data_IF_419633787000
#
_entry.id   IF_419633787000
#
_cell.length_a   1.000
_cell.length_b   1.000
_cell.length_c   1.000
_cell.angle_alpha   90.00
_cell.angle_beta   90.00
_cell.angle_gamma   90.00
#
_symmetry.space_group_name_H-M   'P 1'
#
loop_
_entity.id
_entity.type
_entity.pdbx_description
1 polymer ?
#
# COMPACT_ATOMS: atom_id res chain seq x y z
N UNK A 1 53.92 -41.72 24.78
CA UNK A 1 53.77 -40.11 24.54
C UNK A 1 53.40 -39.96 23.25
N UNK A 2 51.69 -40.36 23.04
CA UNK A 2 51.26 -40.16 22.41
C UNK A 2 49.64 -40.07 22.35
N UNK A 3 49.58 -38.95 22.80
CA UNK A 3 48.38 -38.44 23.26
C UNK A 3 47.74 -36.76 22.83
N UNK A 4 48.67 -36.33 22.32
CA UNK A 4 48.76 -34.84 21.89
C UNK A 4 48.30 -34.49 20.26
N UNK A 5 48.37 -35.55 19.36
CA UNK A 5 48.29 -35.15 17.83
C UNK A 5 46.73 -35.25 17.87
N UNK A 6 45.97 -35.68 18.09
CA UNK A 6 44.82 -36.11 17.32
C UNK A 6 43.69 -35.26 18.01
N UNK A 7 44.01 -34.55 18.71
CA UNK A 7 43.57 -32.81 19.05
C UNK A 7 43.45 -31.50 18.14
N UNK A 8 44.71 -32.06 17.82
CA UNK A 8 45.00 -30.42 16.65
C UNK A 8 44.18 -30.50 15.17
N UNK A 9 44.46 -31.85 14.53
CA UNK A 9 43.36 -32.07 13.08
C UNK A 9 41.94 -32.26 13.44
N UNK A 10 41.32 -32.37 14.47
CA UNK A 10 40.13 -32.20 14.92
C UNK A 10 39.33 -30.84 14.92
N UNK A 11 40.51 -30.21 15.50
CA UNK A 11 40.45 -28.67 16.07
C UNK A 11 39.84 -27.67 14.47
N UNK A 12 41.16 -28.01 13.40
CA UNK A 12 41.35 -27.69 12.13
C UNK A 12 39.93 -27.63 10.90
N UNK A 13 39.26 -29.21 11.41
CA UNK A 13 38.28 -29.62 10.53
C UNK A 13 37.32 -28.57 11.16
N UNK A 14 37.32 -28.56 12.07
CA UNK A 14 36.20 -28.03 12.20
C UNK A 14 35.53 -26.49 12.58
N UNK A 15 36.79 -26.04 12.72
CA UNK A 15 36.94 -24.24 12.32
C UNK A 15 37.02 -23.84 10.37
N UNK A 16 37.47 -25.10 9.68
CA UNK A 16 37.16 -25.00 8.12
C UNK A 16 35.51 -25.00 7.89
N UNK A 17 34.87 -25.95 9.07
CA UNK A 17 33.73 -26.00 8.84
C UNK A 17 32.94 -24.97 9.13
N UNK A 18 32.99 -24.42 10.25
CA UNK A 18 32.26 -23.08 10.31
C UNK A 18 32.70 -21.94 10.14
N UNK A 19 33.81 -21.59 8.99
CA UNK A 19 34.35 -20.82 8.12
C UNK A 19 33.04 -20.95 6.70
N UNK A 20 33.32 -22.09 6.45
CA UNK A 20 32.55 -22.62 5.31
C UNK A 20 30.85 -22.13 5.68
N UNK A 21 30.29 -22.48 6.64
CA UNK A 21 29.12 -22.05 6.79
C UNK A 21 29.12 -20.96 6.85
N UNK A 22 29.78 -19.70 7.69
CA UNK A 22 29.70 -18.13 7.27
C UNK A 22 29.64 -17.44 6.15
N UNK A 23 30.32 -18.39 5.63
CA UNK A 23 30.65 -17.73 3.97
C UNK A 23 29.10 -18.10 3.10
N UNK A 24 28.54 -19.19 3.44
CA UNK A 24 27.19 -19.85 2.64
C UNK A 24 26.06 -18.64 3.50
N UNK A 25 26.45 -18.23 4.36
CA UNK A 25 25.12 -17.47 5.42
C UNK A 25 25.25 -15.81 4.92
N UNK A 26 26.78 -15.66 4.73
CA UNK A 26 26.96 -14.61 3.76
C UNK A 26 26.50 -13.88 2.61
N UNK A 27 26.53 -15.38 1.67
CA UNK A 27 25.95 -15.02 0.37
C UNK A 27 24.32 -15.35 0.33
N UNK A 28 23.63 -15.39 1.01
CA UNK A 28 22.33 -15.18 1.20
C UNK A 28 21.78 -14.02 1.74
N UNK A 29 22.90 -13.02 2.05
CA UNK A 29 22.39 -11.74 2.32
C UNK A 29 22.48 -10.51 1.61
N UNK A 30 22.80 -10.96 0.27
CA UNK A 30 23.20 -9.97 -0.90
C UNK A 30 21.27 -9.92 -1.13
N UNK A 31 21.23 -8.47 -0.97
CA UNK A 31 19.85 -7.85 -1.05
C UNK A 31 19.28 -8.52 -2.91
N UNK A 32 18.45 -9.08 -2.68
CA UNK A 32 17.42 -9.58 -4.03
C UNK A 32 17.49 -7.97 -4.86
N UNK A 33 17.99 -6.95 -5.32
CA UNK A 33 17.93 -6.20 -6.17
C UNK A 33 17.00 -6.49 -7.23
N UNK A 34 15.72 -6.31 -7.05
CA UNK A 34 14.60 -6.76 -8.08
C UNK A 34 15.23 -5.86 -9.48
N UNK A 35 16.46 -5.97 -9.49
CA UNK A 35 16.43 -6.00 -11.68
C UNK A 35 15.42 -6.56 -12.08
N UNK A 36 14.67 -5.49 -13.09
CA UNK A 36 13.60 -5.66 -14.00
C UNK A 36 14.22 -7.00 -14.57
N UNK A 37 14.06 -8.24 -15.21
CA UNK A 37 14.22 -9.09 -15.81
C UNK A 37 14.70 -8.75 -17.25
N UNK A 38 15.46 -9.12 -18.22
CA UNK A 38 15.35 -8.92 -19.33
C UNK A 38 14.27 -9.19 -20.37
N UNK A 39 13.52 -10.56 -19.80
CA UNK A 39 12.47 -10.83 -20.20
C UNK A 39 11.62 -11.29 -19.40
N UNK A 40 9.95 -10.84 -19.92
CA UNK A 40 9.00 -11.38 -18.87
C UNK A 40 8.25 -11.24 -19.59
N UNK A 41 6.67 -12.21 -19.59
CA UNK A 41 5.62 -12.53 -20.02
C UNK A 41 4.59 -11.50 -19.53
N UNK A 42 4.34 -11.04 -17.95
CA UNK A 42 3.51 -10.80 -17.00
C UNK A 42 4.34 -10.33 -15.51
N UNK A 43 3.65 -8.94 -15.11
CA UNK A 43 4.24 -8.40 -14.23
C UNK A 43 2.73 -8.88 -12.87
N UNK A 44 3.52 -9.42 -11.86
CA UNK A 44 2.04 -9.32 -10.96
C UNK A 44 2.61 -8.61 -9.93
N UNK A 45 1.89 -7.92 -9.65
CA UNK A 45 1.96 -6.89 -7.59
C UNK A 45 0.99 -7.32 -6.82
N UNK A 46 1.13 -6.64 -5.67
CA UNK A 46 0.21 -6.44 -4.59
C UNK A 46 0.54 -5.26 -3.85
N UNK A 47 -0.73 -4.62 -3.63
CA UNK A 47 -0.69 -3.19 -2.56
C UNK A 47 -1.48 -3.57 -1.73
N UNK A 48 -1.39 -2.65 -0.75
CA UNK A 48 -2.48 -2.91 0.47
C UNK A 48 -2.49 -1.69 0.64
N UNK A 49 -3.86 -1.17 0.98
CA UNK A 49 -4.58 -0.04 1.22
C UNK A 49 -5.03 -0.02 2.01
N UNK A 50 -4.89 1.03 3.39
CA UNK A 50 -5.06 1.44 4.74
C UNK A 50 -5.26 2.26 4.80
N UNK A 51 -7.11 2.85 5.60
CA UNK A 51 -7.29 4.21 6.56
C UNK A 51 -6.35 4.29 7.32
N UNK A 52 -5.88 5.71 6.63
CA UNK A 52 -5.65 6.69 7.69
C UNK A 52 -6.07 7.39 9.29
N UNK A 53 -7.27 6.28 9.91
CA UNK A 53 -7.99 6.15 11.04
C UNK A 53 -7.56 4.66 11.43
N UNK A 54 -7.45 4.83 12.49
CA UNK A 54 -7.23 3.58 13.45
C UNK A 54 -7.52 3.79 14.70
N UNK A 55 -7.98 2.89 15.15
CA UNK A 55 -8.75 2.92 16.13
C UNK A 55 -7.72 1.80 16.87
N UNK A 56 -8.01 2.37 18.47
CA UNK A 56 -7.00 1.43 19.38
C UNK A 56 -7.56 1.45 20.84
N UNK A 57 -7.68 1.17 21.66
CA UNK A 57 -8.17 1.61 23.67
C UNK A 57 -9.63 2.34 23.15
N UNK A 58 -10.48 2.44 22.45
CA UNK A 58 -11.43 3.14 22.06
C UNK A 58 -11.55 3.99 21.85
N UNK A 59 -10.42 4.56 21.20
CA UNK A 59 -10.20 5.99 20.84
C UNK A 59 -9.93 5.86 18.91
N UNK A 60 -10.02 6.43 18.29
CA UNK A 60 -10.01 7.07 17.09
C UNK A 60 -8.62 7.95 16.58
N UNK A 61 -8.16 7.59 16.18
CA UNK A 61 -6.66 7.87 15.66
C UNK A 61 -6.62 8.70 14.56
N UNK A 62 -5.92 9.87 14.25
CA UNK A 62 -5.76 10.36 12.59
C UNK A 62 -5.25 11.71 12.80
N UNK A 63 -4.51 11.89 11.57
CA UNK A 63 -4.04 13.58 11.53
C UNK A 63 -5.47 14.36 11.96
N UNK A 64 -5.01 15.22 12.28
CA UNK A 64 -5.77 16.46 12.54
C UNK A 64 -6.53 17.09 11.97
N UNK A 65 -5.92 17.10 10.65
CA UNK A 65 -6.73 17.44 9.58
C UNK A 65 -7.80 16.95 8.95
N UNK A 66 -7.57 15.65 9.26
CA UNK A 66 -8.80 14.39 8.72
C UNK A 66 -9.78 14.55 9.76
N UNK A 67 -9.23 14.41 11.01
CA UNK A 67 -10.51 14.46 12.06
C UNK A 67 -10.91 16.01 11.77
N UNK A 68 -11.08 16.95 11.48
CA UNK A 68 -11.21 18.25 10.78
C UNK A 68 -12.03 18.11 10.09
N UNK A 69 -11.30 17.57 8.93
CA UNK A 69 -12.38 17.80 7.65
C UNK A 69 -13.76 16.56 8.00
N UNK A 70 -13.61 15.22 8.48
CA UNK A 70 -14.07 14.43 8.83
C UNK A 70 -15.35 14.62 10.23
N UNK A 71 -15.05 15.02 10.85
CA UNK A 71 -16.03 15.24 12.64
C UNK A 71 -15.77 16.64 12.57
N UNK A 72 -15.48 18.35 11.96
CA UNK A 72 -15.82 19.15 12.27
C UNK A 72 -16.64 19.99 13.66
N UNK A 73 -17.47 19.35 14.15
CA UNK A 73 -18.43 19.45 15.48
C UNK A 73 -17.71 18.50 16.71
N UNK A 74 -16.81 17.51 16.45
CA UNK A 74 -16.15 16.90 17.29
C UNK A 74 -14.68 17.50 17.98
N UNK A 75 -14.81 17.44 19.13
CA UNK A 75 -13.38 17.84 19.92
C UNK A 75 -12.58 16.84 19.70
N UNK A 76 -11.52 17.01 19.47
CA UNK A 76 -10.23 15.96 19.81
C UNK A 76 -8.85 16.79 20.31
N UNK A 77 -8.10 15.53 20.84
CA UNK A 77 -7.13 15.98 21.51
C UNK A 77 -5.92 15.72 20.62
N UNK A 78 -4.30 16.21 20.78
CA UNK A 78 -3.40 15.99 20.40
C UNK A 78 -2.50 15.22 21.31
N UNK A 79 -1.63 14.02 20.56
CA UNK A 79 -1.02 12.84 21.19
C UNK A 79 -0.01 12.71 20.71
N UNK A 80 1.15 12.33 20.78
CA UNK A 80 2.35 11.66 20.25
C UNK A 80 1.46 10.12 19.70
N UNK A 81 1.81 9.63 18.32
CA UNK A 81 1.31 8.86 17.47
C UNK A 81 1.87 7.47 18.37
N UNK A 82 0.35 6.31 18.71
CA UNK A 82 1.16 4.90 19.11
C UNK A 82 1.84 4.35 18.36
N UNK A 83 1.63 4.65 16.63
CA UNK A 83 2.16 4.02 15.78
C UNK A 83 3.48 4.64 15.60
N UNK A 84 3.77 5.78 15.59
CA UNK A 84 4.97 6.24 15.37
C UNK A 84 5.22 7.74 16.38
N UNK A 85 6.16 7.45 17.21
CA UNK A 85 6.64 8.09 18.15
C UNK A 85 7.59 9.97 17.35
N UNK A 86 7.33 9.95 16.20
CA UNK A 86 7.85 11.13 15.40
C UNK A 86 6.94 11.89 15.23
N UNK A 87 5.12 11.38 15.38
CA UNK A 87 4.26 12.09 14.81
C UNK A 87 3.31 12.40 15.80
N UNK A 88 3.01 13.61 15.81
CA UNK A 88 1.87 14.04 16.57
C UNK A 88 -0.10 14.17 15.82
N UNK A 89 -0.71 13.02 16.35
CA UNK A 89 -1.67 12.87 15.54
C UNK A 89 -3.23 13.52 16.68
N UNK A 90 -4.33 13.73 16.41
CA UNK A 90 -5.20 13.50 17.22
C UNK A 90 -5.73 12.29 17.32
N UNK A 91 -6.78 12.68 18.86
CA UNK A 91 -7.46 11.57 19.10
C UNK A 91 -8.97 11.62 19.84
N UNK A 92 -10.31 11.21 19.27
CA UNK A 92 -11.51 11.36 19.75
C UNK A 92 -11.65 9.69 20.31
N UNK A 93 -12.64 10.12 21.75
CA UNK A 93 -12.82 8.90 22.28
C UNK A 93 -14.44 8.40 21.65
N UNK A 94 -14.43 7.03 21.50
CA UNK A 94 -15.67 6.30 20.97
C UNK A 94 -16.75 6.76 21.19
N UNK A 95 -16.94 7.05 22.81
CA UNK A 95 -18.15 7.11 23.71
C UNK A 95 -18.54 8.75 22.91
N UNK A 96 -17.88 9.28 22.35
CA UNK A 96 -17.77 10.61 21.85
C UNK A 96 -19.01 10.97 20.74
N UNK A 97 -18.74 10.23 19.59
CA UNK A 97 -19.09 9.74 18.44
C UNK A 97 -21.02 9.44 18.84
N UNK A 98 -21.74 10.46 18.12
CA UNK A 98 -23.15 9.69 17.54
C UNK A 98 -23.52 8.71 16.98
N UNK A 99 -24.26 8.64 16.37
CA UNK A 99 -24.86 7.40 15.59
C UNK A 99 -24.21 7.85 14.25
N UNK A 100 -24.65 8.83 13.64
CA UNK A 100 -23.93 9.09 12.18
C UNK A 100 -22.11 9.54 12.02
N UNK A 101 -21.81 9.79 13.48
CA UNK A 101 -20.37 10.25 13.15
C UNK A 101 -19.84 8.22 13.24
N UNK A 102 -20.38 7.31 13.93
CA UNK A 102 -19.99 5.99 14.18
C UNK A 102 -20.17 5.32 12.94
N UNK A 103 -21.43 5.96 11.76
CA UNK A 103 -21.46 5.37 10.62
C UNK A 103 -20.47 5.61 9.26
N UNK A 104 -19.99 6.94 10.05
CA UNK A 104 -19.34 7.78 9.27
C UNK A 104 -18.09 7.10 9.26
N UNK A 105 -16.97 6.74 10.26
CA UNK A 105 -16.21 5.97 10.81
C UNK A 105 -16.13 5.01 10.03
N UNK A 106 -17.40 3.96 9.76
CA UNK A 106 -17.67 2.52 9.84
C UNK A 106 -17.54 2.63 7.75
N UNK A 107 -18.16 3.37 7.26
CA UNK A 107 -17.71 4.12 6.00
C UNK A 107 -17.01 4.43 5.51
N UNK A 108 -16.39 5.09 5.98
CA UNK A 108 -14.52 4.94 5.91
C UNK A 108 -13.82 4.23 5.53
N UNK A 109 -13.95 3.69 6.76
CA UNK A 109 -12.76 2.07 6.73
C UNK A 109 -13.56 1.20 6.14
N UNK A 110 -14.55 1.30 5.57
CA UNK A 110 -14.76 -0.14 4.90
C UNK A 110 -14.17 -0.18 3.41
N UNK A 111 -14.36 1.82 2.90
CA UNK A 111 -14.28 1.94 1.62
C UNK A 111 -12.41 2.17 0.95
N UNK A 112 -12.05 3.15 2.47
CA UNK A 112 -10.60 2.99 2.32
C UNK A 112 -9.44 1.72 2.76
N UNK A 113 -9.79 0.95 2.95
CA UNK A 113 -9.25 -0.48 3.59
C UNK A 113 -9.19 -1.82 2.33
N UNK A 114 -8.24 -2.10 1.76
CA UNK A 114 -8.21 -2.80 0.27
C UNK A 114 -6.95 -3.36 0.25
N UNK A 115 -7.09 -4.91 -0.23
CA UNK A 115 -5.89 -5.69 -1.15
C UNK A 115 -6.25 -5.10 -2.27
N UNK A 116 -4.83 -4.70 -2.95
CA UNK A 116 -5.37 -4.31 -4.90
C UNK A 116 -4.14 -5.23 -5.59
N UNK A 117 -4.63 -6.78 -6.13
CA UNK A 117 -3.62 -7.44 -6.53
C UNK A 117 -3.95 -7.25 -8.24
N UNK A 118 -2.33 -6.96 -8.55
CA UNK A 118 -2.61 -6.63 -10.55
C UNK A 118 -1.83 -7.25 -10.88
N UNK A 119 -2.24 -7.71 -12.00
CA UNK A 119 -1.75 -8.34 -13.05
C UNK A 119 -1.32 -7.65 -14.40
N UNK A 120 -0.15 -6.98 -14.89
CA UNK A 120 0.03 -6.37 -16.11
C UNK A 120 0.51 -7.45 -16.97
N UNK A 121 -0.36 -7.66 -18.50
CA UNK A 121 0.43 -8.44 -19.30
C UNK A 121 0.94 -8.13 -20.52
N UNK A 122 2.35 -8.68 -20.80
CA UNK A 122 2.69 -7.50 -21.62
C UNK A 122 2.40 -7.45 -23.13
N UNK A 123 1.79 -8.98 -23.33
CA UNK A 123 1.66 -9.50 -24.92
C UNK A 123 0.32 -8.63 -24.88
N UNK A 124 -0.53 -8.39 -23.89
CA UNK A 124 -2.09 -7.85 -24.32
C UNK A 124 -1.42 -6.64 -23.67
N UNK A 125 -0.68 -5.75 -23.29
CA UNK A 125 -0.35 -4.54 -22.87
C UNK A 125 -1.70 -4.10 -22.33
N UNK A 126 -1.93 -4.98 -21.42
CA UNK A 126 -3.08 -4.60 -20.37
C UNK A 126 -3.02 -4.93 -18.84
N UNK A 127 -3.46 -3.69 -17.71
CA UNK A 127 -3.24 -4.37 -16.44
C UNK A 127 -4.49 -4.34 -16.05
N UNK A 128 -4.60 -5.77 -15.18
CA UNK A 128 -6.02 -5.83 -14.16
C UNK A 128 -5.50 -6.07 -13.03
N UNK A 129 -6.65 -5.37 -12.14
CA UNK A 129 -6.32 -4.93 -10.85
C UNK A 129 -8.14 -5.54 -10.26
N UNK A 130 -6.93 -6.18 -9.15
CA UNK A 130 -8.56 -7.13 -8.24
C UNK A 130 -8.75 -6.02 -6.62
N UNK A 131 -9.74 -5.85 -6.91
CA UNK A 131 -9.65 -5.15 -5.17
C UNK A 131 -10.67 -5.56 -4.41
N UNK A 132 -10.01 -6.50 -3.18
CA UNK A 132 -10.73 -7.06 -2.69
C UNK A 132 -10.94 -5.98 -1.26
N UNK A 133 -11.71 -5.72 -0.90
CA UNK A 133 -12.44 -4.71 0.41
C UNK A 133 -12.17 -6.06 1.64
N UNK A 134 -11.33 -5.02 2.47
CA UNK A 134 -11.21 -5.64 4.19
C UNK A 134 -10.43 -6.58 4.25
N UNK A 135 -10.24 -6.84 5.57
CA UNK A 135 -9.18 -7.90 5.88
C UNK A 135 -8.91 -8.43 7.23
N UNK A 136 -8.70 -9.32 8.10
CA UNK A 136 -8.96 -9.90 9.14
C UNK A 136 -9.13 -9.05 10.42
N UNK A 137 -8.29 -7.66 10.49
CA UNK A 137 -8.50 -7.31 11.20
C UNK A 137 -9.27 -5.94 11.37
N UNK A 138 -9.71 -5.63 10.27
CA UNK A 138 -10.51 -4.88 10.02
C UNK A 138 -12.13 -5.29 10.41
N UNK A 139 -12.32 -6.34 10.20
CA UNK A 139 -13.56 -7.31 10.58
C UNK A 139 -13.56 -7.37 12.32
N UNK A 140 -12.49 -7.76 12.83
CA UNK A 140 -12.07 -7.45 14.21
C UNK A 140 -12.65 -6.20 14.77
N UNK A 141 -12.78 -5.06 14.09
CA UNK A 141 -12.91 -3.58 14.70
C UNK A 141 -14.45 -3.40 14.06
N UNK A 142 -15.26 -4.10 12.84
CA UNK A 142 -16.51 -3.57 12.88
C UNK A 142 -17.22 -4.51 13.83
N UNK A 143 -16.72 -5.91 14.21
CA UNK A 143 -17.92 -6.47 15.02
C UNK A 143 -17.85 -5.92 16.70
N UNK A 144 -16.48 -5.36 16.84
CA UNK A 144 -16.30 -4.48 18.11
C UNK A 144 -17.03 -3.31 18.41
N UNK A 145 -16.64 -2.20 17.16
CA UNK A 145 -17.36 -0.91 17.38
C UNK A 145 -18.13 -0.73 16.98
N UNK A 146 -19.44 -1.20 16.14
CA UNK A 146 -19.97 -1.55 14.98
C UNK A 146 -21.10 -2.27 14.90
N UNK A 147 -20.81 -3.18 15.34
CA UNK A 147 -22.05 -4.22 15.92
C UNK A 147 -22.33 -5.26 14.68
N UNK A 148 -22.02 -5.04 13.97
CA UNK A 148 -22.01 -5.57 12.18
C UNK A 148 -21.06 -6.48 11.77
N UNK A 149 -21.40 -7.82 10.49
CA UNK A 149 -20.15 -8.11 10.30
C UNK A 149 -19.96 -7.37 9.02
N UNK A 150 -18.08 -7.77 8.18
CA UNK A 150 -17.81 -7.02 7.63
C UNK A 150 -18.19 -7.67 6.12
N UNK A 151 -18.76 -6.84 5.23
CA UNK A 151 -18.83 -7.63 4.05
C UNK A 151 -18.15 -7.43 3.05
N UNK A 152 -17.30 -8.96 2.80
CA UNK A 152 -16.21 -9.00 1.60
C UNK A 152 -16.66 -8.18 0.50
N UNK A 153 -16.79 -7.06 -0.06
CA UNK A 153 -16.59 -6.83 -1.49
C UNK A 153 -15.33 -7.16 -2.47
N UNK A 154 -15.78 -7.35 -4.14
CA UNK A 154 -14.70 -7.92 -4.84
C UNK A 154 -15.11 -6.69 -6.07
N UNK A 155 -14.36 -6.12 -6.66
CA UNK A 155 -14.60 -5.39 -7.67
C UNK A 155 -13.29 -5.39 -8.58
N UNK A 156 -13.59 -5.25 -10.20
CA UNK A 156 -11.71 -4.92 -11.22
C UNK A 156 -11.72 -4.31 -11.64
N UNK A 157 -10.63 -3.61 -12.16
CA UNK A 157 -10.41 -2.36 -12.82
C UNK A 157 -9.39 -3.17 -14.40
N UNK A 158 -10.01 -3.03 -15.21
CA UNK A 158 -8.87 -3.02 -16.15
C UNK A 158 -8.49 -1.79 -16.89
N UNK A 159 -7.28 -1.82 -17.00
CA UNK A 159 -6.03 -0.72 -17.64
C UNK A 159 -5.77 -1.22 -19.48
N UNK A 160 -6.93 -0.67 -20.23
CA UNK A 160 -6.13 -1.21 -21.53
C UNK A 160 -5.25 -0.10 -22.09
N UNK A 161 -4.19 -0.12 -22.17
CA UNK A 161 -2.98 1.09 -23.04
C UNK A 161 -2.79 1.07 -24.48
N UNK A 162 -3.45 0.28 -25.23
CA UNK A 162 -3.41 0.35 -26.73
C UNK A 162 -4.97 1.05 -26.57
N UNK A 163 -6.03 0.92 -26.29
CA UNK A 163 -6.91 1.52 -26.36
C UNK A 163 -7.17 2.73 -25.72
N UNK A 164 -5.92 2.92 -24.58
CA UNK A 164 -6.48 4.41 -23.88
C UNK A 164 -7.71 4.23 -23.06
N UNK A 165 -7.93 3.17 -22.48
CA UNK A 165 -9.76 2.95 -21.48
C UNK A 165 -9.12 2.16 -20.15
N UNK A 166 -10.25 2.28 -19.17
CA UNK A 166 -10.00 2.50 -18.25
C UNK A 166 -11.38 1.68 -18.04
N UNK A 167 -11.89 0.27 -17.83
CA UNK A 167 -12.90 -0.63 -17.70
C UNK A 167 -13.10 -0.70 -15.69
N UNK A 168 -13.93 -0.03 -14.94
CA UNK A 168 -14.58 -0.42 -13.78
C UNK A 168 -15.47 -1.62 -13.81
N UNK A 169 -15.34 -2.62 -13.12
CA UNK A 169 -15.98 -3.82 -12.92
C UNK A 169 -16.77 -4.09 -11.78
N UNK A 170 -17.98 -3.49 -11.44
CA UNK A 170 -18.51 -3.82 -10.27
C UNK A 170 -19.43 -5.02 -10.54
N UNK A 171 -19.66 -5.61 -9.34
CA UNK A 171 -20.70 -6.82 -9.31
C UNK A 171 -22.05 -6.47 -10.22
N UNK A 172 -22.52 -5.68 -10.63
CA UNK A 172 -24.17 -4.87 -10.79
C UNK A 172 -23.43 -3.78 -11.89
N UNK A 173 -22.57 -3.18 -11.90
CA UNK A 173 -22.44 -2.23 -12.60
C UNK A 173 -20.94 -2.21 -13.75
N UNK A 174 -21.33 -1.48 -15.09
CA UNK A 174 -20.01 -1.49 -15.41
C UNK A 174 -19.58 -0.19 -15.71
N UNK A 175 -18.33 0.82 -15.75
CA UNK A 175 -18.17 2.34 -16.12
C UNK A 175 -16.88 2.11 -16.96
N UNK A 176 -16.61 3.02 -18.08
CA UNK A 176 -16.10 3.01 -18.79
C UNK A 176 -15.12 4.31 -19.05
N UNK A 177 -13.86 4.49 -18.92
CA UNK A 177 -13.43 5.91 -18.99
C UNK A 177 -12.20 6.19 -20.22
N UNK A 178 -11.20 7.23 -20.39
CA UNK A 178 -10.56 7.25 -21.09
C UNK A 178 -9.42 7.57 -20.61
N UNK A 179 -8.26 7.40 -21.04
CA UNK A 179 -7.42 8.24 -20.23
C UNK A 179 -6.87 9.95 -20.23
N UNK A 180 -7.39 10.32 -21.29
CA UNK A 180 -7.86 11.83 -21.67
C UNK A 180 -8.35 12.33 -19.89
N UNK A 181 -9.43 12.12 -19.53
CA UNK A 181 -10.00 12.43 -18.34
C UNK A 181 -9.88 11.92 -17.25
N UNK A 182 -8.80 10.77 -16.80
CA UNK A 182 -7.98 10.22 -15.99
C UNK A 182 -6.65 10.12 -15.41
N UNK A 183 -6.35 10.53 -16.57
CA UNK A 183 -4.65 10.80 -16.32
C UNK A 183 -4.09 12.04 -15.64
N UNK A 184 -3.26 11.41 -14.46
CA UNK A 184 -2.57 12.46 -13.34
C UNK A 184 -1.40 13.04 -13.77
N UNK A 185 -0.56 14.02 -13.62
CA UNK A 185 -0.08 14.67 -13.99
C UNK A 185 0.82 14.97 -12.30
N UNK A 186 2.26 14.37 -12.21
CA UNK A 186 3.25 14.09 -10.74
C UNK A 186 3.87 15.93 -11.09
N UNK A 187 3.40 16.28 -10.28
CA UNK A 187 4.33 17.98 -9.45
C UNK A 187 5.33 17.07 -8.64
N UNK A 188 6.82 16.90 -9.23
CA UNK A 188 8.20 16.91 -8.42
C UNK A 188 8.50 17.31 -8.00
N UNK A 189 8.75 17.01 -6.17
CA UNK A 189 9.03 18.29 -5.30
C UNK A 189 10.85 17.48 -5.22
N UNK A 190 11.78 16.37 -5.50
CA UNK A 190 13.45 16.40 -5.87
C UNK A 190 13.92 15.98 -6.86
N UNK A 191 15.01 16.02 -7.20
CA UNK A 191 15.50 16.15 -8.21
C UNK A 191 15.89 14.91 -8.99
N UNK A 192 15.45 13.74 -8.39
CA UNK A 192 15.03 12.08 -8.53
C UNK A 192 14.30 11.70 -9.70
N UNK A 193 13.31 12.40 -9.61
CA UNK A 193 11.33 12.27 -9.44
C UNK A 193 11.38 10.75 -9.02
N UNK A 194 11.29 10.59 -8.17
CA UNK A 194 11.11 9.97 -7.28
C UNK A 194 9.79 10.52 -6.30
N UNK A 195 9.49 11.57 -5.64
CA UNK A 195 8.71 11.81 -5.12
C UNK A 195 8.21 13.10 -5.53
N UNK A 196 6.70 13.27 -5.12
CA UNK A 196 5.80 14.14 -5.79
C UNK A 196 4.90 14.30 -5.76
N UNK A 197 3.87 15.03 -5.81
CA UNK A 197 2.53 15.27 -5.14
C UNK A 197 1.49 14.83 -6.68
N UNK A 198 0.79 14.87 -6.87
CA UNK A 198 -0.55 14.69 -8.05
C UNK A 198 -1.80 15.05 -7.24
N UNK A 199 -2.94 15.62 -7.89
CA UNK A 199 -4.30 16.41 -7.36
C UNK A 199 -5.60 15.82 -8.44
N UNK A 200 -6.49 15.86 -7.83
CA UNK A 200 -7.71 15.53 -8.54
C UNK A 200 -8.86 16.81 -7.13
N UNK A 201 -9.91 16.41 -8.19
CA UNK A 201 -11.30 17.03 -7.82
C UNK A 201 -12.62 16.00 -7.95
N UNK A 202 -13.28 16.58 -6.42
CA UNK A 202 -14.48 15.21 -6.54
C UNK A 202 -15.22 16.61 -6.28
N UNK A 203 -16.85 16.14 -6.11
CA UNK A 203 -17.86 16.59 -5.87
C UNK A 203 -17.76 17.37 -4.32
N UNK A 204 -16.96 16.99 -3.71
CA UNK A 204 -17.20 17.28 -2.43
C UNK A 204 -15.02 18.35 -2.35
N UNK A 205 -14.86 18.36 -3.25
CA UNK A 205 -13.77 19.54 -3.23
C UNK A 205 -12.39 18.48 -3.94
N UNK A 206 -11.50 19.20 -3.64
CA UNK A 206 -9.87 19.17 -4.04
C UNK A 206 -9.11 18.95 -3.29
N UNK A 207 -8.17 17.59 -3.77
CA UNK A 207 -7.20 16.88 -3.13
C UNK A 207 -6.14 17.09 -3.53
N UNK A 208 -5.04 16.88 -2.98
CA UNK A 208 -3.16 16.99 -2.87
C UNK A 208 -3.12 15.09 -2.60
N UNK A 209 -2.61 14.81 -3.20
CA UNK A 209 -1.74 13.41 -2.64
C UNK A 209 -0.36 13.27 -3.01
N UNK A 210 0.86 12.25 -1.96
CA UNK A 210 1.69 12.40 -2.14
C UNK A 210 1.87 11.08 -3.01
N UNK A 211 2.86 10.81 -3.48
CA UNK A 211 3.12 9.62 -4.28
C UNK A 211 4.63 9.40 -4.39
N UNK A 212 5.04 8.10 -4.11
CA UNK A 212 6.23 7.80 -4.31
C UNK A 212 6.44 6.21 -5.30
N UNK A 213 7.81 6.91 -6.20
CA UNK A 213 7.90 6.41 -7.39
C UNK A 213 9.14 5.44 -7.09
N UNK A 214 9.34 3.98 -7.59
CA UNK A 214 10.80 3.15 -7.51
C UNK A 214 11.18 2.97 -9.02
N UNK A 215 12.31 3.58 -9.22
CA UNK A 215 12.91 3.17 -10.30
C UNK A 215 13.10 1.73 -11.37
N UNK A 216 13.49 1.09 -9.86
CA UNK A 216 13.30 -0.74 -10.01
C UNK A 216 11.88 -1.28 -11.14
N UNK A 217 10.66 -0.35 -10.68
CA UNK A 217 9.42 -0.61 -11.41
C UNK A 217 9.10 0.03 -12.53
N UNK A 218 8.44 -0.80 -13.71
CA UNK A 218 8.08 -0.54 -14.66
C UNK A 218 6.60 0.00 -14.22
N UNK A 219 6.35 1.55 -15.17
CA UNK A 219 5.42 2.80 -14.75
C UNK A 219 4.04 1.69 -15.00
N UNK A 220 3.24 0.27 -15.41
CA UNK A 220 2.24 -0.26 -15.18
C UNK A 220 2.11 -0.95 -14.21
N UNK A 221 3.05 -0.89 -13.03
CA UNK A 221 3.01 -0.92 -12.04
C UNK A 221 2.14 0.26 -10.80
N UNK A 222 0.96 -0.04 -10.86
CA UNK A 222 -0.05 1.20 -10.30
C UNK A 222 -1.06 0.85 -9.52
N UNK A 223 -1.61 1.53 -8.51
CA UNK A 223 -2.64 1.21 -7.82
C UNK A 223 -4.29 1.43 -8.52
N UNK A 224 -3.93 1.58 -9.70
CA UNK A 224 -5.16 1.90 -10.57
C UNK A 224 -5.18 3.81 -10.80
N UNK A 225 -4.27 4.27 -10.35
CA UNK A 225 -3.97 5.86 -10.39
C UNK A 225 -2.76 5.82 -11.95
N UNK A 226 -3.33 6.44 -12.89
CA UNK A 226 -2.25 6.29 -14.19
C UNK A 226 -1.74 7.95 -14.16
N UNK A 227 -0.25 7.80 -14.41
CA UNK A 227 0.28 9.31 -14.42
C UNK A 227 0.81 9.43 -15.72
N UNK A 228 0.47 10.86 -16.46
CA UNK A 228 1.05 10.89 -17.92
C UNK A 228 2.95 10.92 -17.74
N UNK A 229 3.58 11.32 -17.01
CA UNK A 229 4.96 12.31 -16.76
C UNK A 229 5.99 11.02 -15.85
N UNK A 230 5.58 9.72 -16.02
CA UNK A 230 6.42 9.10 -15.15
C UNK A 230 6.47 7.30 -15.68
N UNK A 231 8.11 7.21 -16.06
CA UNK A 231 8.21 5.59 -16.43
C UNK A 231 8.73 4.81 -15.20
N UNK A 232 8.51 5.60 -14.42
CA UNK A 232 8.89 4.53 -12.61
C UNK A 232 7.10 3.79 -12.00
N UNK A 233 7.22 2.66 -11.62
CA UNK A 233 6.39 1.75 -10.67
C UNK A 233 5.92 2.84 -9.79
N UNK A 234 4.86 3.03 -9.20
CA UNK A 234 4.21 3.36 -7.67
C UNK A 234 4.84 2.62 -6.35
N UNK A 235 5.41 3.27 -5.74
CA UNK A 235 5.53 2.07 -4.32
C UNK A 235 4.60 2.84 -3.22
N UNK A 236 4.00 4.09 -3.70
CA UNK A 236 3.39 4.38 -2.26
C UNK A 236 2.45 5.42 -2.56
N UNK A 237 1.19 5.91 -2.62
CA UNK A 237 0.59 6.90 -2.53
C UNK A 237 -0.39 7.04 -1.17
N UNK A 238 -0.03 8.76 -0.70
CA UNK A 238 -0.42 8.44 0.27
C UNK A 238 -1.65 10.00 0.11
N UNK A 239 -2.47 9.79 0.98
CA UNK A 239 -3.58 10.97 0.69
C UNK A 239 -4.33 11.17 2.05
N UNK A 240 -5.27 12.06 2.05
CA UNK A 240 -5.72 12.56 3.21
C UNK A 240 -6.33 11.32 4.04
N UNK A 241 -7.04 10.84 3.38
CA UNK A 241 -7.99 9.27 3.82
C UNK A 241 -7.45 8.14 4.20
N UNK A 242 -6.59 7.68 3.57
CA UNK A 242 -5.77 6.56 2.96
C UNK A 242 -4.29 6.15 2.60
N UNK A 243 -3.64 5.32 2.91
CA UNK A 243 -1.83 5.27 2.65
C UNK A 243 -2.11 3.75 1.41
N UNK A 244 -1.63 4.01 0.30
CA UNK A 244 -1.74 2.34 -0.47
C UNK A 244 -0.54 2.23 -0.52
N UNK A 245 0.38 1.21 0.05
CA UNK A 245 1.42 0.74 -0.34
C UNK A 245 1.85 -0.49 -1.07
N UNK A 246 2.67 -0.89 -2.13
CA UNK A 246 3.53 -1.81 -2.71
C UNK A 246 3.91 -2.73 -1.83
N UNK A 247 3.32 -3.60 -1.83
CA UNK A 247 4.06 -5.03 -1.14
C UNK A 247 4.51 -6.15 -1.39
N UNK A 248 4.48 -6.52 -3.14
CA UNK A 248 5.31 -7.13 -3.60
C UNK A 248 5.03 -7.22 -5.26
N UNK A 249 6.34 -7.45 -5.74
CA UNK A 249 6.39 -7.68 -7.42
C UNK A 249 7.03 -8.95 -8.11
N UNK A 250 6.46 -9.51 -8.65
CA UNK A 250 7.03 -10.93 -9.31
C UNK A 250 6.78 -10.86 -10.77
N UNK A 251 7.72 -11.02 -11.64
CA UNK A 251 8.10 -11.00 -12.88
C UNK A 251 8.57 -12.26 -13.54
N UNK A 252 7.32 -13.04 -14.26
CA UNK A 252 6.71 -13.86 -15.14
C UNK A 252 7.19 -14.47 -16.26
#
# INVERSE_FOLDING_TARGET
MHWRSTRRINFDIRMKKIFFTMIILACNIVFSQTVIPEKYSKIKFVYEQKSNFFIENDKVYADTLLLQFQYPKLKFSKVISPLDSTKIVGFIEIKNFNYEDKKILESTLYHTTNTIEGTYDLKKNKTKLFFKRGNKALTEIFKKYFGGNYNTFLFNIIVDYNSKQIDTNYPRKNYSESFDSQLKKINFINGNNCLGTYTFQTNKGYYTNTVTLNKQYNNKITPGTIFSNTNFGVSEIVSLFDTTTLISVIYE
#
